data_IF_732828900879
#
_entry.id   IF_732828900879
#
_cell.length_a   1.000
_cell.length_b   1.000
_cell.length_c   1.000
_cell.angle_alpha   90.00
_cell.angle_beta   90.00
_cell.angle_gamma   90.00
#
_symmetry.space_group_name_H-M   'P 1'
#
loop_
_entity.id
_entity.type
_entity.pdbx_description
1 polymer ?
#
# COMPACT_ATOMS: atom_id res chain seq x y z
N UNK A 1 -15.26 22.64 14.23
CA UNK A 1 -14.56 21.89 13.40
C UNK A 1 -13.73 22.27 12.24
N UNK A 2 -14.82 23.78 11.38
CA UNK A 2 -14.32 24.67 10.26
C UNK A 2 -12.94 25.35 10.58
N UNK A 3 -13.06 25.88 11.78
CA UNK A 3 -11.65 26.33 12.33
C UNK A 3 -10.64 25.61 12.14
N UNK A 4 -10.81 24.64 12.52
CA UNK A 4 -9.28 23.80 12.93
C UNK A 4 -8.64 23.69 12.01
N UNK A 5 -9.51 23.11 10.46
CA UNK A 5 -9.35 22.66 9.30
C UNK A 5 -8.30 23.86 8.46
N UNK A 6 -9.39 25.19 8.44
CA UNK A 6 -8.72 26.48 8.10
C UNK A 6 -7.25 26.84 8.90
N UNK A 7 -7.19 26.51 9.83
CA UNK A 7 -5.40 27.06 10.81
C UNK A 7 -4.38 25.81 10.24
N UNK A 8 -5.21 24.58 9.40
CA UNK A 8 -4.08 23.44 9.77
C UNK A 8 -3.51 23.90 8.26
N UNK A 9 -2.18 22.76 8.60
CA UNK A 9 -1.05 23.39 7.04
C UNK A 9 -1.84 22.68 5.73
N UNK A 10 -2.86 21.87 5.95
CA UNK A 10 -3.23 21.10 4.28
C UNK A 10 -4.89 22.06 4.61
N UNK A 11 -4.71 23.20 4.83
CA UNK A 11 -6.22 23.99 4.49
C UNK A 11 -6.78 24.10 3.70
N UNK A 12 -5.92 24.06 1.97
CA UNK A 12 -6.28 23.91 1.03
C UNK A 12 -6.75 22.56 0.39
N UNK A 13 -6.65 21.66 1.39
CA UNK A 13 -6.40 20.24 0.50
C UNK A 13 -8.19 19.56 1.21
N UNK A 14 -8.63 19.95 2.15
CA UNK A 14 -9.57 19.50 3.19
C UNK A 14 -10.87 20.56 3.08
N UNK A 15 -11.49 19.66 2.47
CA UNK A 15 -12.98 20.85 2.48
C UNK A 15 -14.09 19.94 3.27
N UNK A 16 -15.02 20.64 4.14
CA UNK A 16 -16.03 20.12 4.95
C UNK A 16 -17.27 20.42 4.17
N UNK A 17 -17.83 19.08 4.05
CA UNK A 17 -19.21 19.14 3.61
C UNK A 17 -20.47 18.79 4.03
N UNK A 18 -21.51 19.27 4.74
CA UNK A 18 -21.79 18.96 5.56
C UNK A 18 -21.29 18.52 7.04
N UNK A 19 -21.58 17.49 7.37
CA UNK A 19 -20.68 16.65 8.64
C UNK A 19 -19.17 15.92 7.75
N UNK A 20 -19.34 15.59 6.66
CA UNK A 20 -18.04 14.42 6.22
C UNK A 20 -17.34 15.72 5.86
N UNK A 21 -16.11 15.45 6.15
CA UNK A 21 -14.60 15.82 4.89
C UNK A 21 -14.27 14.82 4.27
N UNK A 22 -14.18 15.89 3.28
CA UNK A 22 -13.27 15.96 1.64
C UNK A 22 -11.84 15.95 1.66
N UNK A 23 -11.24 14.84 1.81
CA UNK A 23 -9.71 15.23 1.21
C UNK A 23 -9.31 14.84 -0.08
N UNK A 24 -8.39 15.66 -0.20
CA UNK A 24 -7.41 15.80 -1.30
C UNK A 24 -6.76 14.41 -1.07
N UNK A 25 -6.44 14.04 -2.43
CA UNK A 25 -5.80 12.15 -2.55
C UNK A 25 -4.53 12.53 -1.60
N UNK A 26 -4.02 13.23 -2.20
CA UNK A 26 -2.34 13.50 -1.44
C UNK A 26 -2.66 13.71 -0.07
N UNK A 27 -3.31 14.19 0.51
CA UNK A 27 -3.12 13.56 2.39
C UNK A 27 -3.73 12.40 2.61
N UNK A 28 -4.54 11.56 1.69
CA UNK A 28 -5.22 10.58 1.88
C UNK A 28 -3.96 9.56 2.25
N UNK A 29 -3.46 9.45 0.80
CA UNK A 29 -1.78 8.59 0.70
C UNK A 29 -1.06 9.10 1.41
N UNK A 30 -1.03 10.53 2.22
CA UNK A 30 -0.05 10.56 3.42
C UNK A 30 0.19 9.69 4.71
N UNK A 31 -1.71 9.73 5.02
CA UNK A 31 -1.77 8.66 6.25
C UNK A 31 -1.00 6.99 5.99
N UNK A 32 -0.90 6.76 4.99
CA UNK A 32 -0.03 5.18 4.37
C UNK A 32 1.15 5.26 4.21
N UNK A 33 1.62 6.52 4.30
CA UNK A 33 2.94 6.10 3.70
C UNK A 33 4.01 5.77 4.62
N UNK A 34 4.32 5.82 5.91
CA UNK A 34 4.82 5.08 6.60
C UNK A 34 4.78 3.89 6.82
N UNK A 35 3.45 3.19 6.78
CA UNK A 35 2.71 1.67 6.30
C UNK A 35 3.79 1.18 4.98
N UNK A 36 3.58 1.71 4.25
CA UNK A 36 3.94 1.24 2.84
C UNK A 36 6.07 1.73 3.03
N UNK A 37 6.01 2.49 3.04
CA UNK A 37 7.68 2.73 2.97
C UNK A 37 8.57 1.44 4.39
N UNK A 38 7.56 1.12 5.36
CA UNK A 38 8.36 0.18 5.73
C UNK A 38 7.83 -1.19 5.42
N UNK A 39 6.79 -1.69 4.57
CA UNK A 39 7.01 -2.86 3.52
C UNK A 39 8.32 -2.75 2.66
N UNK A 40 8.04 -1.75 1.97
CA UNK A 40 9.10 -1.96 0.78
C UNK A 40 10.31 -2.04 1.55
N UNK A 41 10.98 -1.24 2.33
CA UNK A 41 11.93 -1.60 3.19
C UNK A 41 12.32 -2.57 3.59
N UNK A 42 11.45 -3.40 4.15
CA UNK A 42 11.46 -4.84 4.76
C UNK A 42 11.62 -5.83 3.47
N UNK A 43 10.72 -5.69 2.05
CA UNK A 43 11.00 -6.26 0.83
C UNK A 43 12.82 -5.79 0.91
N UNK A 44 13.32 -4.98 0.42
CA UNK A 44 14.60 -4.34 0.27
C UNK A 44 16.00 -5.63 1.39
N UNK A 45 15.26 -5.37 2.50
CA UNK A 45 16.01 -6.15 3.50
C UNK A 45 16.32 -7.65 3.26
N UNK A 46 14.62 -8.46 2.75
CA UNK A 46 14.89 -9.94 2.84
C UNK A 46 15.60 -10.32 1.19
N UNK A 47 15.96 -9.37 0.31
CA UNK A 47 16.37 -9.59 -1.12
C UNK A 47 17.42 -9.40 -0.92
N UNK A 48 18.44 -8.19 0.11
CA UNK A 48 19.71 -7.82 0.04
C UNK A 48 20.52 -9.46 0.94
N UNK A 49 19.55 -10.20 1.74
CA UNK A 49 20.12 -11.02 2.95
C UNK A 49 20.65 -12.12 2.00
N UNK A 50 19.80 -12.25 0.77
CA UNK A 50 20.95 -13.34 0.05
C UNK A 50 20.57 -14.64 -0.32
N UNK A 51 18.70 -14.80 0.37
CA UNK A 51 18.16 -16.13 0.37
C UNK A 51 17.08 -16.54 -0.52
N UNK A 52 16.67 -15.18 -1.36
CA UNK A 52 16.14 -15.00 -2.65
C UNK A 52 17.05 -14.66 -3.89
N UNK A 53 18.25 -14.79 -3.65
CA UNK A 53 18.99 -14.39 -5.07
C UNK A 53 18.55 -14.99 -6.27
N UNK A 54 17.56 -15.59 -6.90
CA UNK A 54 16.79 -15.68 -8.10
C UNK A 54 15.62 -15.65 -8.00
N UNK A 55 14.67 -14.78 -7.13
CA UNK A 55 13.17 -14.65 -7.43
C UNK A 55 12.73 -13.39 -8.47
N UNK A 56 11.89 -14.18 -8.99
CA UNK A 56 11.75 -13.91 -10.13
C UNK A 56 10.45 -13.21 -10.22
N UNK A 57 9.68 -13.31 -9.26
CA UNK A 57 8.40 -12.39 -8.74
C UNK A 57 7.84 -12.40 -7.07
N UNK A 58 7.35 -11.46 -6.85
CA UNK A 58 6.55 -11.20 -5.56
C UNK A 58 4.98 -11.49 -5.47
N UNK A 59 4.42 -12.39 -5.20
CA UNK A 59 3.09 -12.98 -4.72
C UNK A 59 2.23 -12.10 -3.72
N UNK A 60 1.91 -11.16 -4.02
CA UNK A 60 1.43 -10.26 -2.47
C UNK A 60 -0.07 -10.48 -2.40
N UNK A 61 -0.14 -11.18 -1.00
CA UNK A 61 -1.57 -11.85 -0.35
C UNK A 61 -1.89 -11.24 0.67
N UNK A 62 -2.72 -11.60 1.10
CA UNK A 62 -3.41 -10.98 2.21
C UNK A 62 -4.03 -9.14 2.24
N UNK A 63 -4.92 -9.01 2.45
CA UNK A 63 -6.20 -7.91 2.25
C UNK A 63 -5.39 -6.58 1.74
N UNK A 64 -4.67 -6.25 2.54
CA UNK A 64 -3.73 -5.03 2.30
C UNK A 64 -2.76 -4.69 0.81
N UNK A 65 -2.89 -6.24 0.33
CA UNK A 65 -1.95 -6.36 -1.12
C UNK A 65 -3.31 -5.99 -2.05
N UNK A 66 -4.46 -6.37 -2.02
CA UNK A 66 -5.93 -5.37 -2.28
C UNK A 66 -5.41 -3.71 -2.55
N UNK A 67 -4.82 -3.31 -2.32
CA UNK A 67 -4.43 -1.85 -2.08
C UNK A 67 -3.38 -1.41 -3.33
N UNK A 68 -4.40 -0.48 -4.04
CA UNK A 68 -3.27 0.21 -5.44
C UNK A 68 -2.41 1.15 -4.92
N UNK A 69 -2.20 1.21 -3.93
CA UNK A 69 -1.16 2.50 -3.42
C UNK A 69 0.12 1.26 -3.13
N UNK A 70 -0.26 0.29 -2.41
CA UNK A 70 0.98 -0.31 -2.13
C UNK A 70 1.36 -1.28 -3.34
N UNK A 71 0.50 -1.67 -4.16
CA UNK A 71 0.77 -2.64 -5.39
C UNK A 71 1.60 -2.07 -6.38
N UNK A 72 1.41 -0.63 -6.55
CA UNK A 72 2.08 -0.14 -7.29
C UNK A 72 3.41 0.80 -6.59
N UNK A 73 3.32 0.99 -5.33
CA UNK A 73 4.81 1.26 -5.04
C UNK A 73 5.72 0.18 -4.93
N UNK A 74 5.26 -0.86 -4.44
CA UNK A 74 6.49 -2.30 -4.94
C UNK A 74 6.04 -2.56 -6.49
N UNK A 75 5.37 -2.39 -6.77
CA UNK A 75 6.27 -2.51 -8.83
C UNK A 75 7.27 -1.40 -9.09
N UNK A 76 7.10 0.17 -8.57
CA UNK A 76 7.91 0.58 -8.95
C UNK A 76 8.96 0.60 -7.93
N UNK A 77 8.84 -0.01 -7.03
CA UNK A 77 10.62 -0.03 -5.86
C UNK A 77 11.38 -1.12 -6.60
N UNK A 78 10.98 -2.28 -7.43
CA UNK A 78 10.77 -3.66 -7.35
C UNK A 78 11.20 -3.98 -8.85
N UNK A 79 10.86 -2.79 -10.07
CA UNK A 79 10.89 -3.22 -11.51
C UNK A 79 11.70 -4.41 -12.32
N UNK A 80 12.48 -5.08 -11.75
CA UNK A 80 13.08 -6.27 -12.04
C UNK A 80 12.35 -7.15 -11.69
N UNK A 81 11.56 -7.43 -11.08
CA UNK A 81 10.67 -8.43 -10.22
C UNK A 81 8.59 -8.07 -10.87
N UNK A 82 8.41 -9.65 -10.63
CA UNK A 82 7.32 -9.72 -11.62
C UNK A 82 6.26 -9.33 -9.87
N UNK A 83 5.79 -8.61 -9.85
CA UNK A 83 4.87 -8.22 -9.10
C UNK A 83 3.24 -8.94 -8.92
N UNK A 84 2.89 -10.15 -8.56
CA UNK A 84 1.69 -10.76 -8.73
C UNK A 84 0.83 -10.29 -7.59
N UNK A 85 -0.71 -9.75 -7.70
CA UNK A 85 -1.45 -9.61 -7.16
C UNK A 85 -3.09 -10.77 -7.07
N UNK A 86 -3.38 -11.43 -6.50
CA UNK A 86 -3.98 -12.62 -7.07
C UNK A 86 -5.09 -11.85 -6.82
N UNK A 87 -6.34 -12.56 -7.53
CA UNK A 87 -7.80 -12.11 -7.58
C UNK A 87 -8.41 -12.29 -5.80
N UNK A 88 -8.88 -11.51 -5.47
CA UNK A 88 -9.20 -11.46 -3.63
C UNK A 88 -8.02 -11.60 -3.08
N UNK A 89 -7.12 -11.13 -2.99
CA UNK A 89 -5.60 -11.01 -2.20
C UNK A 89 -6.02 -11.74 -0.68
N UNK A 90 -6.89 -10.90 -0.26
CA UNK A 90 -7.26 -11.34 0.93
C UNK A 90 -8.02 -13.09 1.18
N UNK A 91 -8.04 -13.61 0.27
CA UNK A 91 -8.70 -15.04 0.25
C UNK A 91 -7.41 -15.91 -0.28
N UNK A 92 -6.50 -15.53 -1.05
CA UNK A 92 -5.48 -16.13 -1.97
C UNK A 92 -4.88 -17.39 -0.88
N UNK A 93 -4.58 -17.02 1.05
CA UNK A 93 -4.02 -18.01 1.64
C UNK A 93 -4.96 -19.07 1.46
N UNK A 94 -6.18 -18.96 1.93
CA UNK A 94 -7.74 -19.71 2.07
C UNK A 94 -7.97 -20.85 1.58
N UNK A 95 -7.76 -19.74 -0.43
CA UNK A 95 -7.77 -20.78 -1.55
C UNK A 95 -7.00 -21.57 -1.69
N UNK A 96 -5.93 -21.01 -1.58
CA UNK A 96 -4.49 -21.98 -1.69
C UNK A 96 -4.57 -23.40 -0.40
N UNK A 97 -5.12 -22.90 0.50
CA UNK A 97 -4.87 -24.30 1.53
C UNK A 97 -6.00 -25.08 1.71
N UNK A 98 -7.26 -24.52 0.57
CA UNK A 98 -8.43 -25.71 0.40
C UNK A 98 -8.07 -26.80 -0.69
N UNK A 99 -7.34 -25.96 -1.73
CA UNK A 99 -7.15 -26.83 -2.94
C UNK A 99 -5.88 -28.05 -2.72
N UNK A 100 -4.93 -27.46 -2.12
CA UNK A 100 -3.81 -28.85 -1.38
C UNK A 100 -4.08 -28.75 -0.19
#
# INVERSE_FOLDING_TARGET
MKKIVQSSQDADKVTLVGEEFRLDFSIFRSFFKESVNAIVNHLQSLLKEGKPSKAEAILMVGGYSDSPLLAETVREKFPRLKIIVPTDAGLAVLKGAVIF
#
